data_IF_647459036669
#
_entry.id   IF_647459036669
#
_cell.length_a   1.000
_cell.length_b   1.000
_cell.length_c   1.000
_cell.angle_alpha   90.00
_cell.angle_beta   90.00
_cell.angle_gamma   90.00
#
_symmetry.space_group_name_H-M   'P 1'
#
loop_
_entity.id
_entity.type
_entity.pdbx_description
1 polymer ?
#
# COMPACT_ATOMS: atom_id res chain seq x y z
N UNK A 1 5.37 16.31 -26.11
CA UNK A 1 4.92 15.13 -25.84
C UNK A 1 4.91 14.38 -24.34
N UNK A 2 3.70 14.89 -23.27
CA UNK A 2 4.00 14.99 -22.25
C UNK A 2 2.36 14.41 -21.65
N UNK A 3 1.43 14.65 -21.98
CA UNK A 3 -0.20 14.74 -21.29
C UNK A 3 -0.59 13.59 -21.68
N UNK A 4 -0.45 13.06 -23.52
CA UNK A 4 -1.02 11.59 -24.17
C UNK A 4 -0.55 10.44 -23.06
N UNK A 5 0.80 10.46 -23.31
CA UNK A 5 1.62 9.81 -22.27
C UNK A 5 1.04 9.30 -20.76
N UNK A 6 0.75 10.34 -20.08
CA UNK A 6 -0.03 10.67 -18.54
C UNK A 6 -1.08 9.98 -18.62
N UNK A 7 -2.22 10.50 -19.62
CA UNK A 7 -3.44 10.07 -19.75
C UNK A 7 -3.11 8.75 -20.05
N UNK A 8 -2.64 8.22 -21.49
CA UNK A 8 -2.81 6.42 -21.23
C UNK A 8 -2.09 5.64 -19.97
N UNK A 9 -1.26 6.06 -19.80
CA UNK A 9 -0.82 5.50 -18.38
C UNK A 9 -1.74 5.34 -17.47
N UNK A 10 -2.60 6.06 -17.06
CA UNK A 10 -3.64 6.55 -16.16
C UNK A 10 -4.80 5.72 -16.80
N UNK A 11 -5.06 5.64 -17.79
CA UNK A 11 -6.26 4.48 -18.04
C UNK A 11 -5.97 3.28 -18.54
N UNK A 12 -4.93 3.02 -18.42
CA UNK A 12 -4.51 1.64 -18.55
C UNK A 12 -4.07 0.94 -17.52
N UNK A 13 -3.97 1.78 -16.39
CA UNK A 13 -4.27 1.06 -15.05
C UNK A 13 -5.33 1.31 -14.89
N UNK A 14 -6.06 1.94 -14.98
CA UNK A 14 -7.42 1.89 -14.48
C UNK A 14 -8.30 0.69 -14.65
N UNK A 15 -7.83 -0.01 -16.49
CA UNK A 15 -8.71 -0.48 -17.10
C UNK A 15 -8.11 -2.10 -16.44
N UNK A 16 -6.81 -1.90 -15.75
CA UNK A 16 -6.21 -3.49 -15.79
C UNK A 16 -7.13 -3.49 -14.06
N UNK A 17 -6.93 -2.40 -13.33
CA UNK A 17 -7.39 -2.51 -11.80
C UNK A 17 -9.19 -2.89 -12.23
N UNK A 18 -9.61 -2.50 -12.67
CA UNK A 18 -10.96 -2.65 -13.26
C UNK A 18 -11.44 -4.03 -13.40
N UNK A 19 -10.47 -5.00 -14.08
CA UNK A 19 -10.78 -6.45 -14.49
C UNK A 19 -10.82 -7.29 -13.08
N UNK A 20 -10.32 -6.86 -12.12
CA UNK A 20 -10.52 -7.25 -10.73
C UNK A 20 -8.96 -8.51 -10.71
N UNK A 21 -8.39 -8.59 -11.47
CA UNK A 21 -7.09 -9.54 -11.47
C UNK A 21 -5.93 -8.88 -11.13
N UNK A 22 -5.70 -10.11 -10.79
CA UNK A 22 -3.94 -9.56 -9.75
C UNK A 22 -2.87 -9.99 -11.28
N UNK A 23 -3.30 -10.01 -11.68
CA UNK A 23 -2.25 -9.96 -12.71
C UNK A 23 -3.10 -9.13 -13.86
N UNK A 24 -1.82 -8.70 -15.38
CA UNK A 24 -2.46 -8.28 -16.66
C UNK A 24 -3.44 -8.84 -17.08
N UNK A 25 -4.82 -8.51 -17.50
CA UNK A 25 -5.55 -9.10 -18.93
C UNK A 25 -4.55 -9.37 -20.15
N UNK A 26 -4.50 -10.84 -20.54
CA UNK A 26 -4.39 -10.90 -21.69
C UNK A 26 -4.36 -10.00 -22.87
N UNK A 27 -5.43 -9.47 -22.98
CA UNK A 27 -5.73 -8.55 -24.00
C UNK A 27 -5.24 -7.13 -23.63
N UNK A 28 -4.53 -6.89 -22.46
CA UNK A 28 -3.63 -5.73 -22.15
C UNK A 28 -2.14 -5.84 -22.07
N UNK A 29 -1.96 -6.84 -21.84
CA UNK A 29 -0.44 -7.62 -21.97
C UNK A 29 0.66 -6.53 -22.93
N UNK A 30 0.20 -6.30 -23.90
CA UNK A 30 1.04 -5.56 -25.25
C UNK A 30 1.64 -4.40 -24.54
N UNK A 31 0.22 -3.77 -24.44
CA UNK A 31 0.20 -2.12 -24.38
C UNK A 31 0.88 -2.00 -22.83
N UNK A 32 0.64 -2.99 -22.17
CA UNK A 32 1.39 -2.64 -20.34
C UNK A 32 2.83 -3.40 -20.66
N UNK A 33 3.29 -3.73 -21.67
CA UNK A 33 4.58 -4.04 -21.83
C UNK A 33 5.18 -2.64 -22.37
N UNK A 34 4.47 -2.28 -23.27
CA UNK A 34 5.21 -1.12 -24.16
C UNK A 34 4.72 0.40 -23.59
N UNK A 35 3.84 0.33 -22.80
CA UNK A 35 4.38 1.98 -21.85
C UNK A 35 4.68 1.63 -20.16
N UNK A 36 4.75 0.35 -19.87
CA UNK A 36 5.45 0.20 -18.66
C UNK A 36 6.80 -0.85 -18.65
N UNK A 37 7.55 -0.97 -19.60
CA UNK A 37 8.35 -2.09 -19.51
C UNK A 37 7.94 -3.61 -19.05
N UNK A 38 6.91 -4.12 -19.28
CA UNK A 38 6.57 -5.05 -18.65
C UNK A 38 5.70 -5.37 -17.04
N UNK A 39 5.10 -6.33 -16.90
CA UNK A 39 4.51 -6.21 -15.63
C UNK A 39 5.22 -5.44 -14.46
N UNK A 40 6.04 -6.05 -13.97
CA UNK A 40 7.01 -5.00 -12.75
C UNK A 40 7.40 -3.63 -13.13
N UNK A 41 7.18 -2.95 -14.08
CA UNK A 41 7.19 -1.60 -14.43
C UNK A 41 5.40 -0.73 -14.02
N UNK A 42 4.65 -1.99 -14.33
CA UNK A 42 3.06 -1.83 -13.93
C UNK A 42 2.97 -1.58 -12.25
N UNK A 43 3.39 -3.16 -11.81
CA UNK A 43 3.64 -3.12 -10.44
C UNK A 43 3.60 -1.63 -9.89
N UNK A 44 4.90 -1.37 -10.36
CA UNK A 44 5.86 -0.53 -9.62
C UNK A 44 4.79 1.11 -9.97
N UNK A 45 3.76 1.24 -10.95
CA UNK A 45 3.10 2.20 -10.95
C UNK A 45 2.09 1.92 -10.26
N UNK A 46 1.27 0.81 -10.32
CA UNK A 46 0.22 0.95 -8.75
C UNK A 46 0.40 0.90 -7.20
N UNK A 47 2.25 0.82 -7.22
CA UNK A 47 2.06 1.07 -5.59
C UNK A 47 2.93 2.47 -5.60
N UNK A 48 3.43 2.68 -6.59
CA UNK A 48 3.43 4.74 -6.31
C UNK A 48 2.17 5.26 -6.49
N UNK A 49 1.18 4.97 -6.90
CA UNK A 49 0.26 5.42 -6.80
C UNK A 49 -1.24 5.08 -5.49
N UNK A 50 -0.85 3.73 -4.73
CA UNK A 50 -0.97 3.50 -3.54
C UNK A 50 -0.08 4.31 -2.80
N UNK A 51 0.93 4.19 -2.51
CA UNK A 51 1.59 5.19 -1.64
C UNK A 51 1.83 7.09 -1.82
N UNK A 52 1.13 7.72 -3.05
CA UNK A 52 0.80 8.83 -3.00
C UNK A 52 -0.42 9.13 -2.36
N UNK A 53 -1.34 8.03 -2.59
CA UNK A 53 -2.84 8.30 -2.17
C UNK A 53 -2.68 8.02 -0.19
N UNK A 54 -1.60 7.02 0.12
CA UNK A 54 -1.23 7.01 1.52
C UNK A 54 -0.81 8.37 2.00
N UNK A 55 0.47 8.89 1.32
CA UNK A 55 1.30 10.08 1.71
C UNK A 55 0.64 11.04 2.08
N UNK A 56 -0.82 11.74 0.96
CA UNK A 56 -1.73 12.76 1.12
C UNK A 56 -2.71 12.23 2.06
N UNK A 57 -2.76 11.57 2.22
CA UNK A 57 -3.83 11.58 3.65
C UNK A 57 -2.93 11.31 4.72
N UNK A 58 -1.78 11.25 5.14
CA UNK A 58 -0.44 10.97 5.88
C UNK A 58 -0.58 12.33 6.77
N UNK A 59 -0.39 13.30 5.72
CA UNK A 59 -0.27 14.90 6.14
C UNK A 59 -1.41 15.07 7.12
N UNK A 60 -2.79 15.20 6.93
CA UNK A 60 -3.62 15.21 7.78
C UNK A 60 -3.56 14.66 9.32
N UNK A 61 -3.20 13.61 9.31
CA UNK A 61 -3.10 12.11 10.55
C UNK A 61 -2.00 12.85 11.21
N UNK A 62 -0.79 13.47 10.78
CA UNK A 62 0.54 14.22 11.43
C UNK A 62 0.27 15.63 11.88
N UNK A 63 -0.48 16.38 11.43
CA UNK A 63 -1.42 17.62 11.67
C UNK A 63 -2.08 17.67 12.82
N UNK A 64 -3.19 16.47 13.22
CA UNK A 64 -3.68 16.42 14.37
C UNK A 64 -2.56 15.73 15.80
N UNK A 65 -1.59 15.25 14.83
CA UNK A 65 -0.93 14.19 15.84
C UNK A 65 -1.22 13.60 17.12
N UNK A 66 -1.95 12.30 16.83
CA UNK A 66 -3.24 11.79 18.05
C UNK A 66 -2.21 11.11 18.81
N UNK A 67 -2.44 11.06 20.43
CA UNK A 67 -1.56 10.23 20.97
C UNK A 67 -1.31 8.95 20.47
N UNK A 68 -2.44 7.97 19.80
CA UNK A 68 -2.43 6.76 19.66
C UNK A 68 -2.03 6.88 18.07
N UNK A 69 -0.88 7.47 17.56
CA UNK A 69 -0.66 7.64 15.84
C UNK A 69 -0.48 6.33 15.95
N UNK A 70 0.19 5.47 16.33
CA UNK A 70 0.30 4.16 15.55
C UNK A 70 -0.82 3.09 15.07
N UNK A 71 -2.08 3.32 15.79
CA UNK A 71 -3.64 3.16 15.32
C UNK A 71 -3.70 4.17 14.42
N UNK A 72 -4.03 5.11 14.65
CA UNK A 72 -4.49 5.90 13.72
C UNK A 72 -3.91 6.06 12.29
N UNK A 73 -2.28 5.49 12.08
CA UNK A 73 -1.74 5.19 10.22
C UNK A 73 -2.18 3.87 10.18
N UNK A 74 -2.47 2.66 10.82
CA UNK A 74 -3.24 1.13 10.52
C UNK A 74 -4.91 1.53 10.32
N UNK A 75 -5.63 2.31 10.92
CA UNK A 75 -6.92 2.75 10.38
C UNK A 75 -6.76 3.42 8.95
N UNK A 76 -5.59 4.60 8.83
CA UNK A 76 -5.54 4.75 7.67
C UNK A 76 -5.38 3.99 6.35
N UNK A 77 -4.46 2.89 6.31
CA UNK A 77 -4.07 2.23 5.96
C UNK A 77 -5.18 1.05 5.72
N UNK A 78 -5.79 0.78 6.35
CA UNK A 78 -7.56 -0.23 6.07
C UNK A 78 -8.25 0.72 5.28
N UNK A 79 -8.27 1.98 5.84
CA UNK A 79 -9.64 2.76 4.64
C UNK A 79 -9.14 3.27 3.41
N UNK A 80 -7.38 3.37 3.63
CA UNK A 80 -7.16 3.30 2.08
C UNK A 80 -7.47 2.22 1.39
N UNK A 81 -7.62 0.67 1.81
CA UNK A 81 -7.56 -0.28 1.29
C UNK A 81 -9.01 -0.44 1.04
N UNK A 82 -9.97 -0.28 1.56
CA UNK A 82 -11.50 0.04 1.58
C UNK A 82 -11.77 0.82 -0.09
N UNK A 83 -10.63 2.22 -0.26
CA UNK A 83 -10.90 2.79 -0.77
C UNK A 83 -10.29 2.54 -2.39
N UNK A 84 -9.40 1.71 -2.56
CA UNK A 84 -8.59 1.32 -3.40
C UNK A 84 -8.28 -0.50 -3.66
N UNK A 85 -9.27 -1.39 -3.33
CA UNK A 85 -9.38 -2.83 -3.45
C UNK A 85 -9.04 -3.28 -4.20
N UNK A 86 -8.86 -3.26 -5.70
CA UNK A 86 -8.13 -3.57 -6.27
C UNK A 86 -6.67 -3.43 -6.46
N UNK A 87 -6.61 -2.29 -6.19
CA UNK A 87 -4.78 -1.74 -6.20
C UNK A 87 -4.00 -2.68 -4.95
N UNK A 88 -5.03 -2.83 -3.95
CA UNK A 88 -4.53 -3.23 -2.13
C UNK A 88 -4.17 -4.76 -3.31
N UNK A 89 -5.62 -5.57 -3.32
CA UNK A 89 -5.34 -6.94 -3.70
C UNK A 89 -4.30 -7.51 -4.88
N UNK A 90 -4.42 -6.35 -5.72
CA UNK A 90 -2.91 -6.93 -6.58
C UNK A 90 -1.59 -6.45 -6.36
N UNK A 91 -1.40 -5.93 -5.40
CA UNK A 91 -0.11 -5.22 -4.43
C UNK A 91 0.15 -6.40 -3.55
N UNK A 92 -0.66 -7.01 -3.15
CA UNK A 92 -0.78 -8.26 -1.95
C UNK A 92 -0.71 -9.38 -2.60
N UNK A 93 -1.00 -9.98 -3.56
CA UNK A 93 -1.28 -11.12 -4.22
C UNK A 93 0.51 -11.22 -5.13
N UNK A 94 1.34 -10.45 -4.88
CA UNK A 94 2.23 -10.00 -5.78
C UNK A 94 4.21 -9.27 -4.55
N UNK A 95 3.31 -9.16 -3.60
CA UNK A 95 4.33 -8.89 -2.66
C UNK A 95 5.48 -9.37 -2.52
N UNK A 96 5.94 -10.63 -3.13
CA UNK A 96 7.14 -11.08 -2.80
C UNK A 96 7.85 -10.77 -4.25
N UNK A 97 7.11 -10.14 -5.24
CA UNK A 97 7.81 -9.42 -6.76
C UNK A 97 9.23 -8.75 -6.89
N UNK A 98 10.26 -8.90 -7.04
CA UNK A 98 11.10 -8.30 -7.14
C UNK A 98 11.03 -6.45 -6.87
N UNK A 99 10.30 -6.62 -8.36
CA UNK A 99 10.11 -4.91 -8.54
C UNK A 99 9.38 -4.54 -7.42
N UNK A 100 8.70 -4.79 -6.40
CA UNK A 100 8.33 -3.85 -5.81
C UNK A 100 9.22 -3.45 -4.38
N UNK A 101 10.04 -4.59 -3.84
CA UNK A 101 11.31 -4.62 -2.63
C UNK A 101 11.79 -3.07 -2.30
N UNK A 102 12.28 -2.64 -3.11
CA UNK A 102 13.05 -1.01 -3.49
C UNK A 102 11.98 -0.38 -2.97
N UNK A 103 11.20 -0.27 -3.42
CA UNK A 103 9.66 1.25 -3.18
C UNK A 103 9.14 0.79 -1.73
N UNK A 104 9.26 -0.28 -1.27
CA UNK A 104 8.38 -1.15 -0.09
C UNK A 104 9.20 0.07 0.94
N UNK A 105 10.75 -0.77 0.78
CA UNK A 105 11.76 -0.01 1.71
C UNK A 105 12.06 1.65 1.62
N UNK A 106 11.73 1.92 0.39
CA UNK A 106 12.25 3.37 0.79
C UNK A 106 10.68 4.08 1.22
N UNK A 107 9.42 3.41 1.17
CA UNK A 107 8.27 3.94 2.26
C UNK A 107 8.56 3.55 3.31
N UNK A 108 8.89 3.03 3.95
CA UNK A 108 9.50 2.53 5.13
C UNK A 108 9.73 3.20 6.15
N UNK A 109 11.37 3.43 5.63
CA UNK A 109 12.49 4.60 5.44
C UNK A 109 11.91 6.36 5.65
N UNK A 110 11.17 6.46 4.61
CA UNK A 110 10.39 7.78 4.98
C UNK A 110 9.47 7.97 6.04
N UNK A 111 8.36 6.93 6.10
CA UNK A 111 7.49 7.34 6.97
C UNK A 111 7.85 6.81 8.42
N UNK A 112 9.13 6.22 8.71
CA UNK A 112 9.84 5.85 10.17
C UNK A 112 10.32 7.44 10.73
N UNK A 113 11.40 7.93 9.52
CA UNK A 113 12.11 9.37 9.70
C UNK A 113 10.85 10.36 10.14
N UNK A 114 9.18 9.86 9.20
CA UNK A 114 7.88 10.91 9.57
C UNK A 114 7.81 10.98 11.04
N UNK A 115 7.76 9.53 11.81
CA UNK A 115 7.04 9.32 12.31
C UNK A 115 7.96 8.94 13.69
N UNK A 116 8.64 8.40 13.54
CA UNK A 116 9.47 7.31 14.59
C UNK A 116 8.78 6.22 14.32
N UNK A 117 7.91 5.86 13.80
CA UNK A 117 7.50 4.88 14.01
C UNK A 117 7.94 3.50 12.52
N UNK A 118 8.08 2.34 13.48
CA UNK A 118 8.25 0.95 12.53
C UNK A 118 6.75 0.56 12.48
N UNK A 119 5.96 0.52 10.92
CA UNK A 119 4.88 -0.35 10.60
C UNK A 119 5.93 -1.42 10.35
N UNK A 120 5.32 -2.79 10.68
CA UNK A 120 5.26 -3.97 10.03
C UNK A 120 4.13 -4.12 8.86
N UNK A 121 4.02 -5.05 8.24
CA UNK A 121 3.10 -5.46 7.54
C UNK A 121 2.09 -6.11 8.21
N UNK A 122 2.66 -6.59 9.03
CA UNK A 122 1.78 -7.68 10.11
C UNK A 122 0.97 -6.65 10.96
N UNK A 123 1.52 -5.67 11.04
CA UNK A 123 0.56 -4.83 12.02
C UNK A 123 -0.54 -4.09 11.29
N UNK A 124 -0.24 -3.93 9.76
CA UNK A 124 -1.34 -2.98 8.60
C UNK A 124 -2.00 -4.17 8.24
N UNK A 125 -2.28 -5.57 8.54
CA UNK A 125 -3.22 -5.80 7.66
C UNK A 125 -3.97 -6.88 9.17
N UNK A 126 -3.72 -6.78 10.54
CA UNK A 126 -4.46 -7.20 11.51
C UNK A 126 -5.52 -5.92 11.83
N UNK A 127 -6.60 -6.92 11.86
CA UNK A 127 -7.95 -6.07 12.64
C UNK A 127 -7.51 -5.59 14.06
N UNK A 128 -7.49 -3.70 13.84
CA UNK A 128 -7.68 -2.83 15.44
C UNK A 128 -8.49 -3.43 16.40
N UNK A 129 -9.61 -4.20 16.06
CA UNK A 129 -10.72 -4.95 17.11
C UNK A 129 -9.68 -5.77 17.84
N UNK A 130 -8.72 -6.59 17.34
CA UNK A 130 -7.99 -7.90 17.77
C UNK A 130 -6.72 -7.17 19.06
N UNK A 131 -6.71 -6.55 18.53
CA UNK A 131 -5.22 -5.77 19.14
C UNK A 131 -5.08 -5.54 20.87
N UNK A 132 -6.33 -4.83 20.93
CA UNK A 132 -6.41 -4.52 22.89
C UNK A 132 -6.59 -5.95 23.53
N UNK A 133 -6.52 -7.05 23.23
CA UNK A 133 -6.24 -8.43 23.85
C UNK A 133 -4.97 -8.84 24.11
N UNK A 134 -3.95 -8.07 23.19
CA UNK A 134 -2.76 -8.92 23.71
C UNK A 134 -1.60 -8.34 24.60
N UNK A 135 -1.69 -6.42 25.04
CA UNK A 135 -0.96 -6.65 26.52
C UNK A 135 -1.81 -7.14 27.43
N UNK A 136 -2.97 -7.73 27.73
CA UNK A 136 -3.48 -8.37 28.79
C UNK A 136 -2.85 -9.84 28.88
N UNK A 137 -2.11 -10.28 28.36
CA UNK A 137 -1.94 -11.68 28.15
C UNK A 137 -0.18 -11.95 28.17
N UNK A 138 0.45 -10.96 28.07
CA UNK A 138 1.95 -11.09 28.61
C UNK A 138 2.03 -10.57 29.92
N UNK A 139 1.34 -9.84 30.59
CA UNK A 139 1.36 -9.56 31.97
C UNK A 139 1.27 -10.98 33.31
N UNK A 140 0.50 -11.96 32.36
CA UNK A 140 -0.33 -13.11 33.33
C UNK A 140 1.06 -14.05 33.07
N UNK A 141 2.02 -14.44 32.56
CA UNK A 141 3.17 -15.45 32.04
C UNK A 141 4.30 -15.35 32.81
N UNK A 142 3.90 -14.41 33.53
CA UNK A 142 5.41 -13.88 34.67
C UNK A 142 5.17 -14.31 35.77
N UNK A 143 4.40 -14.63 36.33
CA UNK A 143 3.94 -15.17 38.07
C UNK A 143 3.49 -16.78 38.43
N UNK A 144 4.63 -17.53 37.92
CA UNK A 144 4.99 -19.06 38.25
C UNK A 144 6.35 -19.38 38.21
#
# INVERSE_FOLDING_TARGET
MSWDRVHRRHELVHAVLASGLTTVPPGLAVEVDAEFGGFGGFLQEVQRRWYRAFDARLDAVLEEWPRDLHDALVRQWQDLALTMPAARRMLDANADHPALVGADEQHRRRLHAATGLVLSPASLTEPLAGRRKQCLWSLLLRTT
#
